data_IF_249410553358
#
_entry.id   IF_249410553358
#
_cell.length_a   1.000
_cell.length_b   1.000
_cell.length_c   1.000
_cell.angle_alpha   90.00
_cell.angle_beta   90.00
_cell.angle_gamma   90.00
#
_symmetry.space_group_name_H-M   'P 1'
#
loop_
_entity.id
_entity.type
_entity.pdbx_description
1 polymer ?
#
# COMPACT_ATOMS: atom_id res chain seq x y z
N UNK A 1 15.99 30.23 -5.54
CA UNK A 1 15.10 31.15 -4.78
C UNK A 1 14.43 31.75 -3.37
N UNK A 2 14.62 33.05 -3.55
CA UNK A 2 14.73 33.59 -2.00
C UNK A 2 13.17 33.73 -1.38
N UNK A 3 13.40 33.76 -0.32
CA UNK A 3 11.54 33.68 0.95
C UNK A 3 11.58 34.50 2.14
N UNK A 4 10.55 35.38 2.07
CA UNK A 4 10.43 36.09 3.07
C UNK A 4 10.32 35.74 4.35
N UNK A 5 10.58 36.05 5.51
CA UNK A 5 10.05 35.26 7.02
C UNK A 5 8.49 34.91 6.87
N UNK A 6 7.76 35.79 6.56
CA UNK A 6 6.55 35.46 6.53
C UNK A 6 6.33 34.25 5.69
N UNK A 7 6.19 33.88 4.76
CA UNK A 7 6.72 33.26 3.65
C UNK A 7 7.16 31.51 4.40
N UNK A 8 8.03 31.81 4.84
CA UNK A 8 8.86 30.68 5.72
C UNK A 8 8.37 30.02 6.77
N UNK A 9 7.43 30.66 7.73
CA UNK A 9 6.52 30.74 8.90
C UNK A 9 5.38 30.01 8.15
N UNK A 10 4.81 30.47 7.27
CA UNK A 10 4.12 29.80 6.96
C UNK A 10 3.91 28.45 6.07
N UNK A 11 5.08 27.99 5.06
CA UNK A 11 5.26 27.28 4.36
C UNK A 11 5.53 25.89 5.94
N UNK A 12 6.27 26.79 7.38
CA UNK A 12 6.15 25.35 8.07
C UNK A 12 5.24 24.97 8.43
N UNK A 13 4.25 25.46 8.71
CA UNK A 13 2.45 24.67 8.88
C UNK A 13 2.19 24.17 8.14
N UNK A 14 3.07 23.66 6.74
CA UNK A 14 2.73 23.00 5.90
C UNK A 14 3.10 21.14 6.65
N UNK A 15 2.65 20.18 6.14
CA UNK A 15 2.92 18.73 7.29
C UNK A 15 4.10 18.62 6.58
N UNK A 16 5.02 18.24 7.12
CA UNK A 16 6.76 17.93 6.85
C UNK A 16 6.26 17.05 5.34
N UNK A 17 5.38 15.99 5.94
CA UNK A 17 5.08 14.95 4.53
C UNK A 17 5.16 15.39 2.95
N UNK A 18 4.51 16.52 3.22
CA UNK A 18 3.92 16.97 1.54
C UNK A 18 4.71 18.62 1.57
N UNK A 19 5.33 19.23 2.40
CA UNK A 19 6.28 20.22 2.41
C UNK A 19 6.97 20.89 1.32
N UNK A 20 8.23 19.20 1.04
CA UNK A 20 8.96 19.82 0.04
C UNK A 20 8.41 20.17 -1.14
N UNK A 21 6.97 19.08 -1.76
CA UNK A 21 6.29 19.16 -2.81
C UNK A 21 5.49 20.61 -3.14
N UNK A 22 5.22 20.88 -1.63
CA UNK A 22 4.47 22.37 -1.82
C UNK A 22 5.01 23.17 -2.09
N UNK A 23 6.85 23.46 -1.04
CA UNK A 23 7.81 24.29 -1.41
C UNK A 23 8.04 24.44 -3.27
N UNK A 24 8.40 23.55 -3.68
CA UNK A 24 8.80 23.82 -4.95
C UNK A 24 7.53 24.01 -5.84
N UNK A 25 6.30 23.38 -5.84
CA UNK A 25 5.04 24.39 -6.49
C UNK A 25 5.09 25.50 -6.08
N UNK A 26 5.54 26.12 -4.83
CA UNK A 26 5.30 27.50 -4.83
C UNK A 26 6.47 28.49 -5.46
N UNK A 27 7.91 27.70 -5.48
CA UNK A 27 8.37 28.27 -6.01
C UNK A 27 8.27 28.37 -7.63
N UNK A 28 8.00 27.41 -8.63
CA UNK A 28 7.19 27.44 -9.67
C UNK A 28 6.78 28.47 -10.16
N UNK A 29 5.52 28.51 -9.14
CA UNK A 29 4.47 29.87 -9.26
C UNK A 29 5.22 30.83 -9.34
N UNK A 30 6.34 31.14 -8.41
CA UNK A 30 7.02 32.58 -8.25
C UNK A 30 7.66 32.87 -9.75
N UNK A 31 8.23 32.13 -9.84
CA UNK A 31 8.68 31.72 -11.32
C UNK A 31 8.26 31.95 -12.39
N UNK A 32 6.89 32.08 -12.56
CA UNK A 32 6.29 31.78 -13.61
C UNK A 32 5.71 33.45 -13.84
N UNK A 33 5.53 33.65 -12.39
CA UNK A 33 5.05 35.63 -11.81
C UNK A 33 6.25 36.48 -12.21
N UNK A 34 7.24 35.83 -12.68
CA UNK A 34 8.68 36.63 -12.94
C UNK A 34 9.12 37.00 -11.75
N UNK A 35 9.06 36.54 -10.93
CA UNK A 35 9.61 36.65 -8.99
C UNK A 35 10.53 35.75 -8.62
N UNK A 36 11.86 36.52 -8.44
CA UNK A 36 13.12 35.62 -7.82
C UNK A 36 12.57 35.42 -5.94
N UNK A 37 11.86 36.28 -5.42
CA UNK A 37 11.35 36.24 -4.17
C UNK A 37 9.42 35.71 -4.25
N UNK A 38 9.91 34.84 -3.38
CA UNK A 38 8.73 33.69 -2.85
C UNK A 38 8.33 35.58 -1.53
N UNK A 39 6.73 35.82 -1.38
CA UNK A 39 6.20 36.26 -0.79
C UNK A 39 4.87 35.33 -0.34
N UNK A 40 4.46 35.76 1.00
CA UNK A 40 2.82 35.44 1.05
C UNK A 40 1.83 35.47 0.06
N UNK A 41 2.24 36.21 -0.62
CA UNK A 41 0.72 36.60 -1.55
C UNK A 41 0.77 35.21 -2.59
N UNK A 42 2.32 34.89 -2.93
CA UNK A 42 2.46 33.88 -3.83
C UNK A 42 2.10 32.34 -3.17
N UNK A 43 2.11 32.09 -1.89
CA UNK A 43 1.57 30.70 -1.20
C UNK A 43 0.15 31.17 -1.29
N UNK A 44 -0.55 32.48 -1.05
CA UNK A 44 -2.20 32.34 -1.00
C UNK A 44 -2.68 31.90 -2.69
N UNK A 45 -2.02 32.82 -3.47
CA UNK A 45 -2.03 32.53 -4.47
C UNK A 45 -2.07 31.33 -5.78
N UNK A 46 -0.98 30.59 -5.45
CA UNK A 46 -0.57 29.55 -5.44
C UNK A 46 -1.06 28.24 -5.11
N UNK A 47 -1.90 28.40 -3.47
CA UNK A 47 -2.51 27.37 -3.46
C UNK A 47 -4.26 27.22 -3.45
N UNK A 48 -4.53 29.01 -4.07
CA UNK A 48 -6.11 29.43 -4.69
C UNK A 48 -6.02 28.63 -5.73
N UNK A 49 -4.90 28.69 -7.17
CA UNK A 49 -5.03 27.97 -8.23
C UNK A 49 -4.64 26.75 -7.87
N UNK A 50 -4.28 25.85 -6.90
CA UNK A 50 -3.75 24.13 -7.22
C UNK A 50 -5.44 23.98 -6.41
N UNK A 51 -6.05 24.73 -5.75
CA UNK A 51 -7.46 24.62 -5.27
C UNK A 51 -8.49 24.07 -6.26
N UNK A 52 -8.44 25.11 -7.19
CA UNK A 52 -9.36 25.28 -8.96
C UNK A 52 -8.71 24.40 -9.67
N UNK A 53 -7.59 23.68 -9.62
CA UNK A 53 -7.01 23.10 -10.84
C UNK A 53 -6.39 22.04 -10.27
N UNK A 54 -6.89 21.33 -8.85
CA UNK A 54 -7.02 20.06 -8.37
C UNK A 54 -7.27 19.26 -9.40
N UNK A 55 -8.22 19.25 -9.77
CA UNK A 55 -8.94 17.61 -11.00
C UNK A 55 -7.88 17.28 -11.67
N UNK A 56 -7.04 18.49 -12.61
CA UNK A 56 -6.05 18.02 -13.24
C UNK A 56 -4.90 17.46 -13.19
N UNK A 57 -4.54 17.07 -11.57
CA UNK A 57 -3.66 16.47 -11.02
C UNK A 57 -4.06 15.27 -10.55
N UNK A 58 -5.22 14.50 -10.68
CA UNK A 58 -5.71 13.03 -10.53
C UNK A 58 -5.78 12.62 -11.55
N UNK A 59 -4.82 11.39 -11.17
CA UNK A 59 -4.44 10.15 -11.96
C UNK A 59 -5.63 9.59 -12.16
N UNK A 60 -6.56 8.98 -11.47
CA UNK A 60 -7.45 7.84 -11.64
C UNK A 60 -7.33 6.78 -10.60
N UNK A 61 -6.44 6.25 -10.83
CA UNK A 61 -5.68 5.34 -9.95
C UNK A 61 -3.92 5.85 -9.26
N UNK A 62 -3.93 5.15 -7.96
CA UNK A 62 -2.51 5.33 -7.70
C UNK A 62 -2.00 4.21 -6.98
N UNK A 63 -0.72 3.98 -7.05
CA UNK A 63 -0.15 2.25 -6.76
C UNK A 63 1.47 3.00 -5.91
N UNK A 64 1.08 3.28 -4.61
CA UNK A 64 1.96 2.90 -3.72
C UNK A 64 2.68 1.69 -3.08
N UNK A 65 4.14 1.49 -3.22
CA UNK A 65 4.90 0.70 -2.87
C UNK A 65 5.98 0.83 -1.37
N UNK A 66 6.23 0.50 -0.38
CA UNK A 66 7.26 0.79 0.52
C UNK A 66 8.70 0.58 -0.69
N UNK A 67 9.83 0.84 0.34
CA UNK A 67 11.17 0.55 -0.14
C UNK A 67 11.90 -1.13 0.03
N UNK A 68 10.73 -1.99 0.60
CA UNK A 68 10.67 -3.19 0.13
C UNK A 68 11.61 -3.72 -1.14
N UNK A 69 11.14 -3.44 -2.36
CA UNK A 69 11.47 -3.38 -3.31
C UNK A 69 13.28 -2.76 -3.72
N UNK A 70 13.21 -2.11 -2.97
CA UNK A 70 14.78 -1.85 -3.46
C UNK A 70 16.16 -1.94 -2.27
N UNK A 71 15.41 -3.09 -1.31
CA UNK A 71 16.74 -3.38 -0.74
C UNK A 71 16.22 -3.40 0.89
N UNK A 72 15.24 -2.97 1.73
CA UNK A 72 14.66 -2.83 3.02
C UNK A 72 15.08 -4.83 3.82
N UNK A 73 15.90 -4.45 4.41
CA UNK A 73 16.21 -5.66 5.36
C UNK A 73 15.21 -6.31 5.80
N UNK A 74 14.09 -6.01 6.08
CA UNK A 74 12.85 -6.98 6.58
C UNK A 74 12.02 -7.49 5.34
N UNK A 75 12.86 -7.24 3.94
CA UNK A 75 11.35 -7.81 2.81
C UNK A 75 11.57 -9.05 2.53
N UNK A 76 10.30 -9.45 2.13
CA UNK A 76 10.52 -10.70 1.75
C UNK A 76 10.69 -10.61 0.19
N UNK A 77 11.64 -11.64 -0.37
CA UNK A 77 11.67 -11.66 -1.70
C UNK A 77 10.53 -12.00 -2.11
N UNK A 78 9.49 -11.52 -2.85
CA UNK A 78 8.81 -11.84 -3.22
C UNK A 78 8.13 -10.95 -4.40
N UNK A 79 8.08 -10.78 -5.80
CA UNK A 79 7.59 -10.03 -6.48
C UNK A 79 7.78 -8.50 -6.77
N UNK A 80 8.92 -8.63 -6.87
CA UNK A 80 10.07 -7.49 -7.17
C UNK A 80 9.10 -6.28 -7.67
N UNK A 81 8.78 -6.46 -9.18
CA UNK A 81 8.42 -5.67 -10.16
C UNK A 81 6.90 -5.49 -9.96
N UNK A 82 6.02 -5.91 -8.83
CA UNK A 82 4.57 -6.47 -8.92
C UNK A 82 3.62 -4.91 -8.71
N UNK A 83 4.32 -3.71 -8.36
CA UNK A 83 4.20 -2.27 -8.26
C UNK A 83 3.76 -1.85 -9.95
N UNK A 84 4.91 -2.35 -10.55
CA UNK A 84 4.77 -1.77 -12.25
C UNK A 84 3.72 -2.33 -12.99
N UNK A 85 3.55 -3.61 -12.90
CA UNK A 85 2.84 -4.59 -13.37
C UNK A 85 1.17 -4.22 -13.23
N UNK A 86 0.82 -3.70 -11.77
CA UNK A 86 -0.12 -3.31 -11.43
C UNK A 86 -0.30 -2.20 -11.45
N UNK A 87 0.54 -1.13 -11.77
CA UNK A 87 0.04 0.42 -12.22
C UNK A 87 -0.04 0.24 -14.29
N UNK A 88 0.46 -0.67 -14.50
CA UNK A 88 0.16 -0.75 -16.04
C UNK A 88 -0.91 -1.56 -16.41
N UNK A 89 -1.37 -2.30 -15.37
CA UNK A 89 -2.50 -3.00 -15.66
C UNK A 89 -3.69 -1.68 -15.39
N UNK A 90 -3.73 -1.08 -14.25
CA UNK A 90 -4.43 -0.08 -13.84
C UNK A 90 -4.71 1.41 -14.61
N UNK A 91 -3.96 1.91 -15.54
CA UNK A 91 -3.63 2.37 -16.87
C UNK A 91 -4.20 1.86 -18.17
N UNK A 92 -4.15 0.40 -17.97
CA UNK A 92 -5.16 0.40 -19.43
C UNK A 92 -6.80 0.44 -18.83
N UNK A 93 -7.08 0.38 -17.60
CA UNK A 93 -8.77 0.25 -17.67
C UNK A 93 -9.60 1.48 -17.53
N UNK A 94 -8.86 2.64 -18.24
CA UNK A 94 -9.16 4.00 -18.18
C UNK A 94 -10.23 4.62 -16.83
N UNK A 95 -9.85 3.99 -15.47
CA UNK A 95 -10.11 4.73 -14.82
C UNK A 95 -10.07 6.37 -14.52
N UNK A 96 -9.56 7.24 -15.20
CA UNK A 96 -9.62 8.52 -15.05
C UNK A 96 -11.14 8.88 -15.35
N UNK A 97 -11.54 8.37 -16.73
CA UNK A 97 -12.71 8.83 -17.78
C UNK A 97 -13.77 8.14 -17.35
N UNK A 98 -13.66 6.78 -16.57
CA UNK A 98 -15.00 6.40 -15.68
C UNK A 98 -15.30 7.81 -14.42
N UNK A 99 -14.23 8.16 -13.79
CA UNK A 99 -14.51 9.09 -12.90
C UNK A 99 -15.12 10.31 -13.44
N UNK A 100 -14.35 10.55 -14.18
CA UNK A 100 -14.88 12.05 -15.11
C UNK A 100 -15.94 12.35 -15.37
N UNK A 101 -16.80 11.22 -16.02
CA UNK A 101 -18.23 10.35 -16.53
C UNK A 101 -19.14 10.61 -15.47
N UNK A 102 -18.74 9.77 -14.06
CA UNK A 102 -19.91 9.10 -13.53
C UNK A 102 -19.53 10.43 -11.99
N UNK A 103 -18.55 10.70 -11.60
CA UNK A 103 -18.80 11.96 -10.72
C UNK A 103 -19.48 13.75 -10.90
N UNK A 104 -20.57 14.03 -9.44
CA UNK A 104 -20.88 15.04 -9.64
C UNK A 104 -19.66 16.15 -9.64
N UNK A 105 -19.34 17.52 -10.21
CA UNK A 105 -18.56 18.53 -9.82
C UNK A 105 -17.09 17.36 -9.99
N UNK A 106 -15.69 18.50 -10.05
CA UNK A 106 -14.74 18.43 -10.07
C UNK A 106 -14.24 17.37 -9.49
N UNK A 107 -13.46 16.23 -9.95
CA UNK A 107 -12.99 15.21 -9.10
C UNK A 107 -11.67 15.34 -8.04
N UNK A 108 -11.71 14.34 -7.15
CA UNK A 108 -10.82 15.04 -6.20
C UNK A 108 -9.80 13.95 -6.08
N UNK A 109 -8.39 13.93 -5.14
CA UNK A 109 -7.82 12.56 -4.74
C UNK A 109 -8.54 11.70 -3.87
N UNK A 110 -9.33 11.64 -3.52
CA UNK A 110 -10.15 10.84 -2.06
C UNK A 110 -11.01 9.66 -3.18
N UNK A 111 -11.01 10.21 -4.72
CA UNK A 111 -12.21 9.13 -5.48
C UNK A 111 -10.92 8.67 -6.39
N UNK A 112 -9.96 8.37 -6.42
CA UNK A 112 -8.22 7.72 -6.97
C UNK A 112 -8.67 5.80 -6.18
N UNK A 113 -8.80 5.16 -7.43
CA UNK A 113 -8.59 3.76 -6.84
C UNK A 113 -7.34 3.67 -6.50
N UNK A 114 -7.03 3.24 -5.20
CA UNK A 114 -5.46 2.58 -4.23
C UNK A 114 -5.42 1.62 -4.34
N UNK A 115 -4.13 0.93 -4.95
CA UNK A 115 -3.63 -0.16 -4.36
C UNK A 115 -1.94 0.28 -3.66
N UNK A 116 -1.82 -0.82 -2.72
CA UNK A 116 -0.32 -0.32 -2.51
C UNK A 116 0.13 -1.61 -1.61
N UNK A 117 1.51 -1.32 -1.60
CA UNK A 117 2.34 -3.03 -1.72
C UNK A 117 3.14 -2.35 -0.53
N UNK A 118 3.32 -3.88 0.33
CA UNK A 118 4.33 -3.46 1.15
C UNK A 118 5.10 -5.35 1.36
N UNK A 119 6.08 -5.27 1.14
CA UNK A 119 6.79 -6.52 1.13
C UNK A 119 7.39 -7.12 2.17
N UNK A 120 6.77 -6.53 3.76
CA UNK A 120 6.41 -7.65 4.98
C UNK A 120 5.56 -7.04 5.51
N UNK A 121 5.00 -7.80 6.53
CA UNK A 121 4.20 -7.30 7.67
C UNK A 121 4.18 -5.80 8.50
N UNK A 122 5.36 -5.66 8.23
CA UNK A 122 5.54 -4.26 9.23
C UNK A 122 4.78 -3.20 8.48
N UNK A 123 4.25 -3.48 6.64
CA UNK A 123 3.35 -2.30 6.44
C UNK A 123 3.48 -1.05 6.42
N UNK A 124 5.05 -0.95 5.72
CA UNK A 124 4.97 0.65 5.63
C UNK A 124 4.75 1.15 4.95
N UNK A 125 3.95 0.85 3.54
CA UNK A 125 3.05 1.39 2.61
C UNK A 125 1.41 1.23 3.07
N UNK A 126 1.28 1.28 4.13
CA UNK A 126 -0.40 1.00 4.52
C UNK A 126 -0.99 0.46 3.97
N UNK A 127 -1.01 -1.07 3.68
CA UNK A 127 -2.03 -1.77 2.89
C UNK A 127 -3.20 -1.90 3.33
N UNK A 128 -3.54 -1.55 4.66
CA UNK A 128 -4.41 -2.04 5.62
C UNK A 128 -5.45 -0.68 5.10
N UNK A 129 -5.32 0.72 4.58
CA UNK A 129 -6.57 1.24 4.62
C UNK A 129 -6.34 2.04 2.97
N UNK A 130 -6.07 1.25 2.21
CA UNK A 130 -6.24 1.19 0.63
C UNK A 130 -7.39 0.38 0.10
N UNK A 131 -8.08 0.79 -0.83
CA UNK A 131 -8.91 -0.40 -1.79
C UNK A 131 -8.46 -1.66 -1.67
N UNK A 132 -7.10 -1.90 -2.69
CA UNK A 132 -6.42 -2.61 -2.48
C UNK A 132 -5.22 -3.12 -1.45
N UNK A 133 -4.75 -3.56 -0.57
CA UNK A 133 -3.48 -3.92 0.37
C UNK A 133 -2.73 -4.66 -0.01
N UNK A 134 -1.26 -4.89 -0.29
CA UNK A 134 -0.95 -6.22 -0.83
C UNK A 134 0.44 -6.29 0.31
N UNK A 135 0.24 -7.37 0.89
CA UNK A 135 1.49 -7.92 2.07
C UNK A 135 2.23 -8.91 1.86
N UNK A 136 3.73 -8.88 1.48
CA UNK A 136 4.05 -10.23 1.11
C UNK A 136 4.41 -10.82 2.42
N UNK A 137 3.91 -12.51 2.10
CA UNK A 137 4.23 -13.10 3.20
C UNK A 137 4.94 -14.48 2.48
N UNK A 138 5.63 -15.23 3.62
CA UNK A 138 6.68 -16.43 3.79
C UNK A 138 6.25 -17.16 4.49
N UNK A 139 5.44 -18.48 4.58
CA UNK A 139 4.68 -19.52 5.16
C UNK A 139 5.93 -20.25 6.03
N UNK A 140 6.26 -21.01 7.26
CA UNK A 140 7.10 -21.44 7.47
C UNK A 140 6.59 -22.71 7.87
N UNK A 141 7.11 -24.06 7.33
CA UNK A 141 7.08 -25.05 7.74
C UNK A 141 8.19 -25.81 8.68
N UNK A 142 7.91 -27.04 9.14
CA UNK A 142 8.94 -28.04 10.06
C UNK A 142 9.75 -28.70 8.78
N UNK A 143 10.56 -28.63 7.98
CA UNK A 143 10.97 -29.92 7.41
C UNK A 143 11.66 -31.09 8.27
N UNK A 144 12.29 -32.53 7.37
CA UNK A 144 12.51 -33.35 8.00
C UNK A 144 14.58 -33.20 8.04
N UNK A 145 15.09 -31.90 8.39
CA UNK A 145 16.18 -31.32 8.92
C UNK A 145 16.45 -31.28 10.10
N UNK A 146 17.78 -32.06 10.87
CA UNK A 146 17.81 -32.20 11.75
C UNK A 146 17.98 -30.97 12.65
N UNK A 147 17.15 -30.48 13.81
CA UNK A 147 17.30 -29.31 14.51
C UNK A 147 18.49 -29.48 15.43
N UNK A 148 19.32 -28.33 15.68
CA UNK A 148 20.06 -28.08 16.36
C UNK A 148 19.91 -27.78 17.81
N UNK A 149 18.61 -27.36 18.23
CA UNK A 149 17.62 -26.62 19.34
C UNK A 149 18.36 -25.81 19.95
N UNK A 150 19.46 -24.78 18.61
CA UNK A 150 19.75 -23.61 19.53
C UNK A 150 18.48 -22.34 19.91
N UNK A 151 17.43 -22.46 19.42
CA UNK A 151 16.42 -21.70 19.81
C UNK A 151 16.20 -20.13 19.70
N UNK A 152 17.16 -20.44 17.66
CA UNK A 152 17.12 -18.77 17.19
C UNK A 152 15.90 -18.54 17.08
N UNK A 153 15.21 -19.63 16.64
CA UNK A 153 13.69 -19.19 15.98
C UNK A 153 12.84 -18.83 16.59
N UNK A 154 12.78 -19.05 18.07
CA UNK A 154 11.86 -18.65 19.28
C UNK A 154 12.39 -17.53 19.44
N UNK A 155 13.34 -17.07 19.59
CA UNK A 155 14.11 -15.96 19.76
C UNK A 155 13.99 -14.64 19.13
N UNK A 156 13.89 -14.88 18.14
CA UNK A 156 13.53 -14.13 16.71
C UNK A 156 12.15 -13.53 16.63
N UNK A 157 11.13 -14.46 17.00
CA UNK A 157 9.52 -14.41 16.41
C UNK A 157 9.10 -13.28 17.86
N UNK A 158 8.77 -11.83 16.93
CA UNK A 158 8.56 -11.27 17.91
C UNK A 158 6.90 -11.44 17.87
N UNK A 159 6.24 -12.17 17.67
CA UNK A 159 5.28 -13.01 17.75
C UNK A 159 4.83 -14.10 18.69
N UNK A 160 6.01 -14.68 19.13
CA UNK A 160 5.65 -15.73 19.86
C UNK A 160 4.79 -16.75 19.74
N UNK A 161 5.00 -17.01 18.35
CA UNK A 161 4.49 -18.22 17.62
C UNK A 161 5.38 -19.25 17.65
N UNK A 162 6.76 -19.14 17.95
CA UNK A 162 7.39 -20.60 17.98
C UNK A 162 7.63 -21.25 19.35
N UNK A 163 7.55 -22.20 19.60
CA UNK A 163 7.98 -23.06 20.69
C UNK A 163 8.39 -24.30 20.77
N UNK A 164 9.51 -24.66 21.70
CA UNK A 164 9.75 -26.58 21.78
C UNK A 164 8.96 -26.94 22.70
N UNK A 165 8.06 -27.75 21.62
CA UNK A 165 6.96 -29.01 22.75
C UNK A 165 7.73 -29.71 23.13
N UNK A 166 8.70 -30.16 22.36
CA UNK A 166 9.29 -31.74 22.83
C UNK A 166 10.79 -31.41 22.79
N UNK A 167 11.80 -32.14 23.74
CA UNK A 167 13.00 -31.13 23.62
C UNK A 167 14.15 -31.20 22.27
N UNK A 168 12.92 -31.66 21.46
CA UNK A 168 14.60 -31.49 20.08
C UNK A 168 13.63 -30.70 18.99
N UNK A 169 12.40 -30.45 18.92
CA UNK A 169 11.68 -29.35 17.70
C UNK A 169 11.17 -28.90 17.95
N UNK A 170 10.76 -27.90 16.86
CA UNK A 170 10.45 -26.57 17.34
C UNK A 170 8.39 -26.99 16.40
N UNK A 171 7.60 -26.42 17.25
CA UNK A 171 6.31 -25.96 16.41
C UNK A 171 5.73 -24.63 16.44
N UNK A 172 4.97 -24.12 15.36
CA UNK A 172 4.64 -23.36 14.91
C UNK A 172 3.17 -23.11 15.28
N UNK A 173 3.17 -22.05 16.01
CA UNK A 173 1.38 -21.76 16.02
C UNK A 173 1.15 -20.65 15.37
N UNK A 174 0.27 -21.39 13.88
CA UNK A 174 -0.09 -20.38 12.72
C UNK A 174 -1.36 -19.54 13.61
N UNK A 175 -1.82 -19.57 14.47
CA UNK A 175 -3.40 -18.38 14.81
C UNK A 175 -2.10 -17.47 15.05
N UNK A 176 -0.90 -17.11 15.96
CA UNK A 176 0.03 -15.71 16.19
C UNK A 176 0.76 -15.58 14.70
N UNK A 177 1.37 -16.42 14.16
CA UNK A 177 2.31 -16.33 13.10
C UNK A 177 1.92 -15.30 11.65
N UNK A 178 2.52 -13.89 12.02
CA UNK A 178 2.10 -12.80 10.07
C UNK A 178 2.87 -13.57 9.57
N UNK A 179 3.96 -14.41 9.37
CA UNK A 179 4.24 -14.95 8.00
C UNK A 179 5.22 -14.12 7.29
N UNK A 180 6.27 -13.15 8.80
CA UNK A 180 7.41 -12.19 8.40
C UNK A 180 8.77 -13.65 8.01
N UNK A 181 8.54 -14.64 7.85
CA UNK A 181 9.80 -15.48 7.64
C UNK A 181 11.11 -14.96 7.98
N UNK A 182 11.10 -14.42 9.32
CA UNK A 182 12.30 -14.51 9.92
C UNK A 182 13.00 -15.22 10.75
N UNK A 183 11.82 -16.19 11.44
CA UNK A 183 12.06 -17.78 11.71
C UNK A 183 12.97 -18.65 10.42
N UNK A 184 12.60 -18.35 9.43
CA UNK A 184 13.13 -19.51 8.11
C UNK A 184 14.44 -18.75 7.62
N UNK A 185 14.62 -17.40 7.70
CA UNK A 185 15.91 -16.58 7.46
C UNK A 185 17.39 -17.03 8.41
N UNK A 186 16.68 -17.02 9.62
CA UNK A 186 17.74 -17.40 11.00
C UNK A 186 18.00 -18.69 11.76
N UNK A 187 17.28 -19.98 10.56
CA UNK A 187 17.51 -21.22 10.90
C UNK A 187 18.76 -21.48 10.59
N UNK A 188 19.98 -22.12 11.30
CA UNK A 188 21.29 -22.65 10.44
C UNK A 188 20.95 -24.11 9.73
N UNK A 189 19.85 -24.62 10.55
CA UNK A 189 19.85 -26.28 9.95
C UNK A 189 18.99 -27.01 9.02
N UNK A 190 18.22 -25.59 8.51
CA UNK A 190 16.99 -25.04 7.85
C UNK A 190 15.50 -26.30 7.98
N UNK A 191 15.79 -26.69 9.47
CA UNK A 191 14.83 -26.84 10.47
C UNK A 191 13.40 -26.39 9.81
N UNK A 192 13.26 -25.18 10.05
CA UNK A 192 12.29 -23.94 9.83
C UNK A 192 12.24 -23.72 8.25
N UNK A 193 11.65 -24.26 7.12
CA UNK A 193 11.87 -23.85 6.08
C UNK A 193 10.79 -22.54 4.95
N UNK A 194 10.77 -22.67 3.83
CA UNK A 194 9.36 -21.96 3.32
C UNK A 194 9.06 -23.08 2.48
N UNK A 195 7.57 -22.86 3.24
CA UNK A 195 6.54 -23.17 2.78
C UNK A 195 6.11 -23.19 1.14
N UNK A 196 5.78 -21.87 1.25
CA UNK A 196 5.21 -20.88 0.50
C UNK A 196 5.32 -19.28 0.36
N UNK A 197 5.97 -18.69 -0.63
CA UNK A 197 5.97 -17.31 -0.61
C UNK A 197 5.01 -16.97 -1.34
N UNK A 198 4.43 -15.64 -1.53
CA UNK A 198 3.08 -14.88 -1.66
C UNK A 198 2.83 -13.62 -1.30
N UNK A 199 1.65 -13.24 -0.86
CA UNK A 199 1.00 -12.16 -1.14
C UNK A 199 -0.13 -11.94 0.14
N UNK A 200 -0.20 -11.56 0.72
CA UNK A 200 -1.83 -11.67 1.83
C UNK A 200 -2.35 -10.52 1.06
N UNK A 201 -3.63 -10.43 0.17
CA UNK A 201 -4.72 -9.37 -0.11
C UNK A 201 -5.52 -8.61 0.69
N UNK A 202 -5.66 -8.11 1.05
CA UNK A 202 -7.14 -6.93 1.86
C UNK A 202 -7.92 -6.19 0.47
N UNK A 203 -8.66 -5.68 1.16
CA UNK A 203 -9.75 -5.47 0.44
C UNK A 203 -10.71 -4.70 0.98
N UNK A 204 -11.12 -3.00 0.02
CA UNK A 204 -11.82 -2.41 0.86
C UNK A 204 -11.18 -1.14 2.14
N UNK A 205 -10.31 -1.19 2.50
CA UNK A 205 -9.81 -0.37 3.32
C UNK A 205 -9.58 1.22 2.73
N UNK A 206 -10.30 2.00 3.25
CA UNK A 206 -10.35 3.43 3.17
C UNK A 206 -10.23 3.70 4.95
N UNK A 207 -9.28 5.74 4.30
CA UNK A 207 -9.31 6.64 5.30
C UNK A 207 -10.41 7.71 4.43
N UNK A 208 -10.79 8.83 5.85
CA UNK A 208 -11.88 9.82 5.23
C UNK A 208 -12.60 10.09 6.65
N UNK A 209 -14.17 10.56 6.06
CA UNK A 209 -15.37 10.43 7.02
C UNK A 209 -15.59 9.21 7.88
N UNK A 210 -15.43 7.86 7.03
CA UNK A 210 -15.39 6.89 7.62
C UNK A 210 -14.53 5.73 7.50
N UNK A 211 -13.53 5.79 8.47
CA UNK A 211 -12.76 4.66 8.35
C UNK A 211 -13.01 3.18 8.18
N UNK A 212 -12.31 2.72 7.79
CA UNK A 212 -11.85 1.49 7.78
C UNK A 212 -10.92 0.77 7.40
N UNK A 213 -10.92 -0.57 8.04
CA UNK A 213 -9.29 -1.57 7.71
C UNK A 213 -10.22 -2.18 6.39
N UNK A 214 -9.24 -2.51 5.81
CA UNK A 214 -9.55 -3.94 4.63
C UNK A 214 -9.55 -5.10 5.08
N UNK A 215 -10.41 -6.06 4.27
CA UNK A 215 -10.94 -7.62 4.95
C UNK A 215 -9.63 -8.06 4.64
N UNK A 216 -9.04 -9.11 5.08
CA UNK A 216 -8.30 -10.11 4.60
C UNK A 216 -8.72 -10.86 4.14
N UNK A 217 -8.40 -11.59 3.00
CA UNK A 217 -8.61 -12.89 2.56
C UNK A 217 -7.96 -14.39 2.83
N UNK A 218 -7.98 -14.08 3.63
CA UNK A 218 -7.70 -15.31 4.64
C UNK A 218 -6.43 -16.14 4.03
N UNK A 219 -5.88 -16.02 2.73
CA UNK A 219 -5.17 -16.97 1.91
C UNK A 219 -3.98 -16.30 1.73
N UNK A 220 -2.65 -17.02 1.17
CA UNK A 220 -1.45 -16.39 0.55
C UNK A 220 -1.70 -16.71 -0.69
N UNK A 221 -1.91 -15.68 -1.70
CA UNK A 221 -1.45 -15.69 -3.14
C UNK A 221 -0.34 -15.16 -4.19
N UNK A 222 -0.08 -15.82 -4.77
CA UNK A 222 1.29 -15.85 -6.21
C UNK A 222 0.48 -14.01 -6.80
N UNK A 223 2.22 -14.07 -7.50
CA UNK A 223 1.73 -12.73 -7.83
C UNK A 223 0.86 -12.20 -9.12
N UNK A 224 0.54 -13.71 -10.00
CA UNK A 224 -0.47 -13.38 -10.85
C UNK A 224 -2.22 -13.53 -10.33
N UNK A 225 -2.35 -14.64 -9.25
CA UNK A 225 -3.46 -14.09 -8.38
C UNK A 225 -4.01 -13.10 -8.12
N UNK A 226 -2.57 -12.29 -7.31
CA UNK A 226 -2.86 -10.65 -6.93
C UNK A 226 -3.08 -9.74 -7.72
N UNK A 227 -2.49 -9.68 -9.54
CA UNK A 227 -2.66 -9.15 -10.22
C UNK A 227 -4.72 -9.42 -10.57
N UNK A 228 -4.81 -10.34 -10.52
CA UNK A 228 -6.02 -10.89 -11.23
C UNK A 228 -7.19 -10.56 -10.13
N UNK A 229 -6.86 -10.14 -9.03
CA UNK A 229 -7.80 -9.72 -8.03
C UNK A 229 -7.90 -8.21 -8.64
N UNK A 230 -6.42 -7.68 -7.94
CA UNK A 230 -6.24 -6.17 -8.44
C UNK A 230 -7.39 -5.95 -9.72
N UNK A 231 -7.28 -6.57 -10.82
CA UNK A 231 -8.58 -6.35 -11.90
C UNK A 231 -9.77 -6.53 -11.90
N UNK A 232 -10.19 -7.49 -10.76
CA UNK A 232 -11.71 -7.56 -10.62
C UNK A 232 -11.86 -6.44 -9.66
N UNK A 233 -10.99 -6.32 -9.12
CA UNK A 233 -11.41 -4.87 -8.16
C UNK A 233 -11.73 -3.93 -8.81
N UNK A 234 -10.77 -3.46 -9.51
CA UNK A 234 -11.31 -2.09 -10.45
C UNK A 234 -12.27 -2.53 -11.52
N UNK A 235 -12.53 -3.65 -12.33
CA UNK A 235 -13.74 -4.10 -12.65
C UNK A 235 -14.96 -4.04 -11.92
N UNK A 236 -14.98 -4.37 -10.88
CA UNK A 236 -16.17 -3.93 -9.65
C UNK A 236 -16.30 -2.68 -9.71
N UNK A 237 -15.39 -1.64 -9.34
CA UNK A 237 -15.59 -0.23 -9.35
C UNK A 237 -16.12 0.52 -10.50
N UNK A 238 -15.80 -0.33 -11.70
CA UNK A 238 -16.05 0.39 -13.21
C UNK A 238 -17.47 0.20 -13.62
N UNK A 239 -18.21 -1.32 -12.53
CA UNK A 239 -19.49 -1.41 -13.08
C UNK A 239 -20.78 -0.43 -12.78
N UNK A 240 -20.42 0.46 -11.83
CA UNK A 240 -21.33 1.11 -11.26
C UNK A 240 -21.89 2.06 -12.10
N UNK A 241 -23.09 2.33 -11.94
CA UNK A 241 -23.91 2.99 -12.91
C UNK A 241 -24.25 4.32 -12.23
N UNK A 242 -24.09 5.43 -12.94
CA UNK A 242 -24.00 6.40 -12.89
C UNK A 242 -24.04 7.28 -11.61
N UNK A 243 -22.83 7.06 -11.21
CA UNK A 243 -22.17 7.18 -9.88
C UNK A 243 -20.99 6.99 -9.68
N UNK A 244 -19.95 6.94 -8.55
CA UNK A 244 -18.65 7.15 -8.92
C UNK A 244 -17.95 6.96 -7.50
N UNK A 245 -18.57 5.89 -6.66
CA UNK A 245 -18.39 5.49 -5.51
C UNK A 245 -16.94 4.80 -5.20
N UNK A 246 -16.08 4.95 -4.42
CA UNK A 246 -14.87 4.18 -4.31
C UNK A 246 -15.44 2.86 -3.66
N UNK A 247 -14.40 1.77 -4.47
CA UNK A 247 -14.73 0.47 -4.11
C UNK A 247 -14.74 0.18 -2.71
N UNK A 248 -14.16 0.99 -1.45
CA UNK A 248 -14.48 0.60 -0.40
C UNK A 248 -15.95 0.79 0.15
N UNK A 249 -16.59 1.72 -0.75
CA UNK A 249 -18.05 1.76 -0.21
C UNK A 249 -18.86 1.10 -0.82
N UNK A 250 -18.38 0.38 -1.66
CA UNK A 250 -19.49 -0.60 -2.92
C UNK A 250 -19.04 -2.16 -2.34
N UNK A 251 -17.95 -2.04 -1.63
CA UNK A 251 -17.32 -3.84 -1.51
C UNK A 251 -17.55 -3.84 0.12
N UNK A 252 -18.28 -5.22 0.14
CA UNK A 252 -18.54 -5.75 1.56
C UNK A 252 -18.01 -6.94 1.22
N UNK A 253 -17.70 -7.53 2.79
CA UNK A 253 -17.28 -8.98 3.27
C UNK A 253 -18.45 -9.97 2.33
N UNK A 254 -19.64 -9.86 2.24
CA UNK A 254 -19.94 -11.13 1.26
C UNK A 254 -19.56 -10.92 0.16
N UNK A 255 -18.78 -10.02 -0.71
CA UNK A 255 -18.30 -10.36 -2.11
C UNK A 255 -17.50 -10.79 -2.11
N UNK A 256 -16.65 -11.29 -0.79
CA UNK A 256 -15.11 -11.73 -0.83
C UNK A 256 -15.53 -13.13 -2.08
N UNK A 257 -16.04 -13.93 -1.89
CA UNK A 257 -16.50 -15.06 -2.61
C UNK A 257 -16.35 -14.84 -4.23
N UNK A 258 -16.64 -14.09 -4.33
CA UNK A 258 -16.82 -13.64 -6.09
C UNK A 258 -14.75 -13.00 -6.38
N UNK A 259 -14.12 -12.89 -5.24
CA UNK A 259 -13.08 -12.93 -5.75
C UNK A 259 -12.53 -14.32 -5.81
N UNK A 260 -13.10 -15.44 -5.35
CA UNK A 260 -12.04 -16.92 -4.71
C UNK A 260 -12.92 -17.81 -5.39
N UNK A 261 -13.71 -17.45 -6.59
CA UNK A 261 -14.49 -18.41 -7.84
C UNK A 261 -13.93 -17.87 -9.20
N UNK A 262 -12.96 -19.09 -9.37
CA UNK A 262 -12.20 -18.40 -11.28
C UNK A 262 -13.04 -18.13 -11.96
#
# INVERSE_FOLDING_TARGET
MQWTENAKKELERVPFFVRKKVKTKIENFAEESNSNLVRLTHLKQARQQFVKKMENEVKGHRVEACFGGTGCKNAIDAGKNIADKIDNLLKSKKILSFLKKNTKGSIKFHQEFKVSISFCPNSCSRPQINDVGIIAANIPFISDEKCSSCSACVKICMEKAISFQTKDFPSIDFKKCIYCGECIKTCPTHTISSSKKGFRVLLGGKLGRHPRLGIDMGKIFSEDEVIKIVDKAADIMLSQKNKAERFSEIFKESDMEKFLTQ
#
